data_IF_909358471079
#
_entry.id   IF_909358471079
#
_cell.length_a   1.000
_cell.length_b   1.000
_cell.length_c   1.000
_cell.angle_alpha   90.00
_cell.angle_beta   90.00
_cell.angle_gamma   90.00
#
_symmetry.space_group_name_H-M   'P 1'
#
loop_
_entity.id
_entity.type
_entity.pdbx_description
1 polymer ?
#
# COMPACT_ATOMS: atom_id res chain seq x y z
N UNK A 1 -6.42 21.19 -3.90
CA UNK A 1 -5.74 21.38 -5.38
C UNK A 1 -5.14 22.73 -5.51
N UNK A 2 -4.03 22.50 -5.63
CA UNK A 2 -3.18 23.76 -5.73
C UNK A 2 -3.81 24.30 -7.31
N UNK A 3 -3.56 25.26 -7.90
CA UNK A 3 -3.85 25.91 -8.97
C UNK A 3 -2.95 26.07 -10.01
N UNK A 4 -3.28 25.96 -10.91
CA UNK A 4 -2.80 25.28 -12.34
C UNK A 4 -0.95 26.22 -12.44
N UNK A 5 -1.39 27.48 -12.06
CA UNK A 5 0.07 28.10 -11.98
C UNK A 5 1.07 27.46 -10.90
N UNK A 6 0.62 26.74 -9.97
CA UNK A 6 1.48 26.09 -8.91
C UNK A 6 2.06 25.01 -9.21
N UNK A 7 1.98 24.57 -10.54
CA UNK A 7 2.18 22.84 -10.55
C UNK A 7 3.10 23.02 -11.98
N UNK A 8 4.12 22.18 -11.20
CA UNK A 8 5.26 22.19 -12.21
C UNK A 8 5.23 20.84 -13.05
N UNK A 9 4.82 20.53 -14.05
CA UNK A 9 5.02 19.30 -14.75
C UNK A 9 5.85 18.94 -15.90
N UNK A 10 6.97 17.84 -15.99
CA UNK A 10 7.46 17.17 -16.96
C UNK A 10 6.64 15.59 -16.95
N UNK A 11 5.30 15.44 -16.73
CA UNK A 11 4.91 14.06 -16.66
C UNK A 11 4.59 13.86 -17.83
N UNK A 12 4.60 12.69 -17.38
CA UNK A 12 4.28 11.73 -19.52
C UNK A 12 5.17 12.05 -20.73
N UNK A 13 6.42 12.56 -20.27
CA UNK A 13 6.79 13.02 -21.83
C UNK A 13 7.88 12.19 -21.84
N UNK A 14 8.43 11.03 -21.45
CA UNK A 14 9.19 10.37 -22.11
C UNK A 14 10.74 10.82 -22.64
N UNK A 15 11.00 11.54 -21.92
CA UNK A 15 12.64 12.41 -21.68
C UNK A 15 13.74 11.36 -21.11
N UNK A 16 14.67 11.01 -21.81
CA UNK A 16 16.09 10.49 -21.59
C UNK A 16 16.70 11.81 -20.72
N UNK A 17 17.11 11.92 -19.82
CA UNK A 17 18.08 13.11 -18.64
C UNK A 17 18.97 12.41 -17.90
N UNK A 18 20.00 12.60 -18.63
CA UNK A 18 21.13 11.45 -17.84
C UNK A 18 22.07 12.44 -17.25
N UNK A 19 22.01 13.54 -17.37
CA UNK A 19 22.71 14.71 -17.25
C UNK A 19 22.32 16.19 -16.66
N UNK A 20 22.53 16.95 -16.13
CA UNK A 20 22.20 18.34 -16.25
C UNK A 20 21.88 19.50 -17.59
N UNK A 21 22.60 18.95 -18.33
CA UNK A 21 22.78 19.49 -19.78
C UNK A 21 21.31 19.13 -20.17
N UNK A 22 21.23 18.06 -20.21
CA UNK A 22 19.70 17.56 -20.27
C UNK A 22 18.28 17.88 -20.14
N UNK A 23 18.64 17.94 -18.60
CA UNK A 23 17.27 18.82 -17.98
C UNK A 23 17.07 20.10 -17.94
N UNK A 24 18.30 20.58 -18.09
CA UNK A 24 18.25 22.11 -17.98
C UNK A 24 17.47 22.86 -18.92
N UNK A 25 16.83 22.77 -20.39
CA UNK A 25 16.22 23.21 -21.23
C UNK A 25 14.62 22.56 -20.57
N UNK A 26 14.32 22.18 -19.82
CA UNK A 26 13.03 21.52 -19.19
C UNK A 26 12.16 22.31 -17.78
N UNK A 27 13.77 23.12 -17.21
CA UNK A 27 13.38 22.97 -15.70
C UNK A 27 13.25 24.88 -15.85
N UNK A 28 13.53 25.83 -17.00
CA UNK A 28 13.18 26.80 -16.42
C UNK A 28 12.01 27.65 -15.73
N UNK A 29 10.84 26.76 -16.73
CA UNK A 29 10.11 27.68 -15.71
C UNK A 29 9.73 27.38 -13.58
N UNK A 30 10.17 25.93 -13.74
CA UNK A 30 10.44 25.13 -11.76
C UNK A 30 11.83 26.07 -11.37
N UNK A 31 12.48 26.94 -12.51
CA UNK A 31 13.70 27.82 -11.41
C UNK A 31 12.77 29.36 -11.36
N UNK A 32 12.11 29.97 -12.01
CA UNK A 32 11.12 30.60 -12.22
C UNK A 32 10.02 31.17 -11.18
N UNK A 33 9.31 29.28 -11.13
CA UNK A 33 7.83 29.87 -10.46
C UNK A 33 8.47 29.14 -8.47
N UNK A 34 7.47 29.98 -7.93
CA UNK A 34 6.98 29.34 -6.41
C UNK A 34 5.97 27.95 -6.70
N UNK A 35 6.61 26.72 -6.70
CA UNK A 35 5.73 25.52 -7.05
C UNK A 35 5.49 25.23 -5.56
N UNK A 36 4.23 24.62 -5.29
CA UNK A 36 3.29 24.23 -4.69
C UNK A 36 3.59 21.93 -4.66
N UNK A 37 3.51 21.91 -5.92
CA UNK A 37 3.65 20.74 -6.44
C UNK A 37 4.47 20.31 -7.93
N UNK A 38 5.39 19.40 -7.61
CA UNK A 38 6.15 18.91 -8.51
C UNK A 38 5.98 17.22 -9.24
N UNK A 39 5.94 17.46 -10.91
CA UNK A 39 5.82 15.49 -11.24
C UNK A 39 6.32 15.47 -12.08
N UNK A 40 7.24 14.21 -12.02
CA UNK A 40 8.98 13.98 -13.02
C UNK A 40 8.18 12.61 -13.35
N UNK A 41 7.45 12.19 -12.95
CA UNK A 41 6.93 11.01 -13.39
C UNK A 41 6.60 10.36 -15.28
N UNK A 42 7.55 9.02 -15.74
CA UNK A 42 7.15 8.76 -17.22
C UNK A 42 8.45 9.55 -17.64
N UNK A 43 9.38 9.61 -16.94
CA UNK A 43 10.80 9.96 -17.86
C UNK A 43 12.12 9.31 -17.24
N UNK A 44 13.20 9.27 -17.88
CA UNK A 44 14.16 8.20 -17.32
C UNK A 44 15.26 9.38 -16.94
N UNK A 45 15.50 9.53 -15.19
CA UNK A 45 16.42 10.46 -14.67
C UNK A 45 17.82 9.39 -14.40
N UNK A 46 18.96 10.30 -14.81
CA UNK A 46 20.41 10.19 -14.25
C UNK A 46 20.67 11.12 -12.99
N UNK A 47 21.93 10.40 -12.64
CA UNK A 47 22.10 10.89 -11.09
C UNK A 47 22.73 12.33 -11.71
N UNK A 48 23.13 12.85 -12.88
CA UNK A 48 23.10 14.18 -12.91
C UNK A 48 22.02 15.25 -13.25
N UNK A 49 21.37 14.80 -13.75
CA UNK A 49 19.92 15.24 -13.94
C UNK A 49 19.08 15.36 -12.72
N UNK A 50 19.28 14.28 -11.83
CA UNK A 50 18.76 14.07 -10.28
C UNK A 50 19.23 15.27 -9.71
N UNK A 51 20.99 15.36 -9.60
CA UNK A 51 21.28 15.99 -8.73
C UNK A 51 20.82 17.88 -8.91
N UNK A 52 20.77 17.86 -10.12
CA UNK A 52 20.66 19.57 -10.41
C UNK A 52 19.32 19.73 -10.51
N UNK A 53 18.34 18.82 -10.45
CA UNK A 53 16.94 18.71 -10.20
C UNK A 53 17.01 19.06 -8.55
N UNK A 54 17.66 18.29 -7.92
CA UNK A 54 17.64 18.41 -6.10
C UNK A 54 18.12 19.75 -6.03
N UNK A 55 18.86 20.13 -6.21
CA UNK A 55 19.33 21.76 -6.03
C UNK A 55 18.65 22.63 -6.29
N UNK A 56 17.48 22.86 -7.58
CA UNK A 56 16.60 23.63 -7.96
C UNK A 56 15.23 23.59 -6.59
N UNK A 57 14.91 22.17 -6.29
CA UNK A 57 14.08 21.99 -5.26
C UNK A 57 14.17 22.47 -4.19
N UNK A 58 15.53 21.76 -3.49
CA UNK A 58 15.84 22.99 -2.37
C UNK A 58 15.46 23.99 -2.49
N UNK A 59 15.64 25.03 -3.00
CA UNK A 59 14.89 26.39 -3.09
C UNK A 59 13.44 26.62 -2.73
N UNK A 60 12.81 25.40 -3.48
CA UNK A 60 11.09 25.73 -3.51
C UNK A 60 10.77 25.46 -1.89
N UNK A 61 10.62 26.41 -1.17
CA UNK A 61 10.09 26.65 0.47
C UNK A 61 8.90 26.22 0.35
N UNK A 62 7.69 26.62 -0.93
CA UNK A 62 6.45 26.08 -0.91
C UNK A 62 6.23 25.02 -1.24
N UNK A 63 7.39 24.00 -1.84
CA UNK A 63 6.79 23.06 -1.89
C UNK A 63 5.93 21.65 -1.15
N UNK A 64 4.96 20.91 -1.65
CA UNK A 64 4.15 20.41 -0.63
C UNK A 64 4.35 18.92 -1.57
N UNK A 65 4.17 18.92 -2.62
CA UNK A 65 3.98 17.78 -3.36
C UNK A 65 4.96 17.23 -3.96
N UNK A 66 6.18 16.18 -4.02
CA UNK A 66 7.17 15.71 -4.73
C UNK A 66 6.32 14.50 -5.48
N UNK A 67 5.87 14.39 -6.91
CA UNK A 67 5.98 13.14 -7.51
C UNK A 67 7.12 12.75 -8.06
N UNK A 68 8.30 11.82 -7.99
CA UNK A 68 8.71 11.31 -8.55
C UNK A 68 8.99 9.77 -8.81
N UNK A 69 7.92 9.55 -9.01
CA UNK A 69 7.11 8.16 -9.06
C UNK A 69 8.08 7.52 -10.80
N UNK A 70 8.48 6.34 -11.45
CA UNK A 70 8.56 6.28 -12.36
C UNK A 70 9.77 7.13 -12.66
N UNK A 71 10.89 7.26 -12.54
CA UNK A 71 11.71 8.26 -12.40
C UNK A 71 12.88 7.45 -13.50
N UNK A 72 13.18 6.00 -12.52
CA UNK A 72 14.27 5.44 -13.23
C UNK A 72 14.34 4.37 -14.20
N UNK A 73 13.11 4.31 -15.25
CA UNK A 73 13.24 3.01 -15.99
C UNK A 73 13.84 3.37 -16.59
N UNK A 74 14.60 2.04 -17.18
CA UNK A 74 15.44 1.87 -17.86
C UNK A 74 17.05 2.22 -17.26
N UNK A 75 17.05 2.88 -16.41
CA UNK A 75 18.68 2.64 -15.43
C UNK A 75 19.22 1.49 -14.80
N UNK A 76 20.10 1.60 -14.87
CA UNK A 76 20.98 0.72 -14.01
C UNK A 76 21.29 0.83 -12.77
N UNK A 77 20.75 -0.18 -12.16
CA UNK A 77 20.25 -0.55 -10.59
C UNK A 77 21.72 0.00 -9.76
N UNK A 78 22.95 -0.10 -10.48
CA UNK A 78 23.86 0.92 -9.45
C UNK A 78 24.05 2.30 -9.53
N UNK A 79 23.04 2.90 -10.46
CA UNK A 79 22.93 4.46 -10.58
C UNK A 79 22.38 5.11 -9.40
N UNK A 80 21.06 4.05 -9.27
CA UNK A 80 20.13 4.82 -8.50
C UNK A 80 19.91 4.89 -7.39
N UNK A 81 20.60 4.24 -6.52
CA UNK A 81 21.20 4.95 -4.80
C UNK A 81 21.74 6.41 -4.95
N UNK A 82 22.76 6.90 -6.21
CA UNK A 82 22.88 7.51 -5.86
C UNK A 82 22.17 8.57 -6.64
N UNK A 83 21.74 8.44 -7.52
CA UNK A 83 20.55 9.64 -8.36
C UNK A 83 19.64 9.78 -6.91
N UNK A 84 18.97 8.59 -6.22
CA UNK A 84 17.36 9.07 -5.63
C UNK A 84 18.44 10.14 -4.28
N UNK A 85 19.54 9.33 -3.58
CA UNK A 85 20.19 10.03 -2.53
C UNK A 85 20.39 11.56 -3.02
N UNK A 86 20.66 11.83 -3.91
CA UNK A 86 20.86 13.60 -4.52
C UNK A 86 19.26 13.85 -4.67
N UNK A 87 18.52 12.90 -4.93
CA UNK A 87 16.96 14.43 -4.62
C UNK A 87 16.65 14.10 -3.59
N UNK A 88 16.24 13.21 -2.70
CA UNK A 88 15.90 13.15 -1.32
C UNK A 88 16.62 13.86 -0.22
N UNK A 89 18.51 14.23 -0.29
CA UNK A 89 18.83 15.11 0.13
C UNK A 89 18.51 16.37 0.08
N UNK A 90 18.56 16.87 -1.03
CA UNK A 90 18.12 17.90 -1.38
C UNK A 90 16.79 18.31 -0.82
N UNK A 91 15.64 17.81 -0.58
CA UNK A 91 14.81 17.97 -0.80
C UNK A 91 14.13 17.83 1.44
N UNK A 92 15.25 16.89 2.21
CA UNK A 92 14.80 16.61 3.47
C UNK A 92 14.28 17.64 4.11
N UNK A 93 14.91 18.97 3.91
CA UNK A 93 14.35 20.03 4.91
C UNK A 93 13.63 21.01 4.05
N UNK A 94 12.83 20.27 3.22
CA UNK A 94 11.75 21.60 3.31
C UNK A 94 10.12 21.35 3.69
N UNK A 95 10.26 22.68 4.48
CA UNK A 95 9.57 23.04 5.99
C UNK A 95 7.78 21.92 5.73
N UNK A 96 7.31 22.30 4.06
CA UNK A 96 5.77 22.16 3.48
C UNK A 96 5.40 20.65 2.79
N UNK A 97 7.02 20.15 2.69
CA UNK A 97 6.79 18.80 1.28
C UNK A 97 6.09 18.10 2.81
N UNK A 98 5.18 17.39 2.36
CA UNK A 98 4.43 16.58 3.01
C UNK A 98 3.83 15.22 2.42
N UNK A 99 4.17 15.30 1.26
CA UNK A 99 3.51 14.75 -0.16
C UNK A 99 5.06 13.97 -0.35
N UNK A 100 5.41 12.51 -0.77
CA UNK A 100 6.28 12.25 -1.16
C UNK A 100 5.81 10.39 -2.12
N UNK A 101 5.98 10.91 -3.44
CA UNK A 101 5.69 10.09 -4.04
C UNK A 101 6.99 9.15 -4.94
N UNK A 102 7.00 8.31 -4.48
CA UNK A 102 8.07 7.14 -5.21
C UNK A 102 8.00 5.91 -6.07
N UNK A 103 6.86 5.97 -5.91
CA UNK A 103 6.29 4.58 -6.85
C UNK A 103 6.79 4.52 -7.98
N UNK A 104 6.65 2.62 -8.63
CA UNK A 104 7.42 2.41 -9.88
C UNK A 104 8.57 2.50 -9.79
N UNK A 105 9.76 2.60 -9.03
CA UNK A 105 10.95 2.89 -9.13
C UNK A 105 11.77 1.78 -8.58
N UNK A 106 12.07 0.70 -9.39
CA UNK A 106 12.60 -0.71 -9.07
C UNK A 106 14.18 -0.27 -8.09
N UNK A 107 13.99 0.11 -6.65
CA UNK A 107 14.92 0.52 -5.96
C UNK A 107 15.56 -0.82 -5.33
N UNK A 108 14.89 -2.13 -5.75
CA UNK A 108 15.57 -3.48 -5.12
C UNK A 108 15.91 -3.53 -3.93
N UNK A 109 17.46 -4.49 -3.67
CA UNK A 109 17.78 -4.38 -2.16
C UNK A 109 18.49 -3.59 -2.15
N UNK A 110 19.00 -2.99 -3.16
CA UNK A 110 20.56 -2.14 -2.76
C UNK A 110 19.87 -0.02 -2.94
N UNK A 111 18.85 -0.23 -2.86
CA UNK A 111 18.43 1.10 -2.33
C UNK A 111 17.86 2.06 -1.07
N UNK A 112 17.80 1.41 -0.35
CA UNK A 112 17.36 1.34 1.19
C UNK A 112 18.30 2.33 2.04
N UNK A 113 19.33 2.12 1.58
CA UNK A 113 20.12 3.72 2.70
C UNK A 113 19.82 5.14 2.71
N UNK A 114 19.37 5.52 1.23
CA UNK A 114 18.79 7.16 1.18
C UNK A 114 17.18 6.71 1.59
N UNK A 115 16.63 5.94 1.01
CA UNK A 115 15.10 6.27 1.27
C UNK A 115 15.05 5.64 3.04
N UNK A 116 15.78 5.19 3.60
CA UNK A 116 15.59 5.54 5.47
C UNK A 116 15.61 6.71 6.07
N UNK A 117 17.50 6.89 5.13
CA UNK A 117 17.53 8.54 5.79
C UNK A 117 16.36 9.40 5.47
N UNK A 118 16.13 9.27 4.60
CA UNK A 118 14.79 10.28 4.33
C UNK A 118 14.31 10.60 5.01
N UNK A 119 12.97 9.00 4.98
CA UNK A 119 12.09 8.14 5.93
C UNK A 119 12.07 8.53 7.56
N UNK A 120 13.43 8.61 7.91
CA UNK A 120 13.99 8.46 9.65
C UNK A 120 14.01 10.05 9.97
N UNK A 121 13.90 11.04 8.48
CA UNK A 121 14.44 12.31 9.33
C UNK A 121 13.32 13.44 8.29
N UNK A 122 12.14 13.40 7.94
CA UNK A 122 11.68 14.21 7.27
C UNK A 122 10.45 14.42 8.17
N UNK A 123 10.55 15.26 9.16
CA UNK A 123 9.45 15.62 9.80
C UNK A 123 8.23 15.92 9.36
N UNK A 124 8.20 16.73 8.21
CA UNK A 124 6.58 17.20 7.06
C UNK A 124 5.52 16.13 6.67
N UNK A 125 6.51 14.90 7.06
CA UNK A 125 5.79 13.82 5.95
C UNK A 125 4.67 13.43 6.48
N UNK A 126 3.32 13.54 5.50
CA UNK A 126 2.28 13.06 6.04
C UNK A 126 1.29 12.18 5.11
N UNK A 127 1.98 12.23 3.40
CA UNK A 127 1.52 11.00 2.76
C UNK A 127 2.78 10.44 2.02
N UNK A 128 2.86 9.17 2.07
CA UNK A 128 3.73 8.28 1.89
C UNK A 128 3.26 7.33 0.48
N UNK A 129 4.45 7.32 -0.71
CA UNK A 129 3.88 6.23 -1.85
C UNK A 129 4.60 6.03 -2.41
N UNK A 130 5.09 4.44 -1.80
CA UNK A 130 6.31 3.60 -1.94
C UNK A 130 5.81 2.06 -2.40
N UNK A 131 4.50 2.36 -3.60
CA UNK A 131 4.24 1.11 -3.92
C UNK A 131 5.11 0.53 -5.62
N UNK A 132 5.05 -0.76 -5.58
CA UNK A 132 6.07 -1.43 -6.66
C UNK A 132 7.20 -0.70 -6.91
N UNK A 133 8.08 -0.92 -5.69
CA UNK A 133 9.61 -0.92 -5.55
C UNK A 133 10.83 -2.01 -5.66
N UNK A 134 9.77 -3.17 -5.87
CA UNK A 134 10.59 -4.26 -5.79
C UNK A 134 11.94 -4.43 -4.26
N UNK A 135 11.52 -3.76 -2.98
CA UNK A 135 11.83 -3.92 -1.70
C UNK A 135 12.28 -5.23 -1.52
N UNK A 136 11.54 -6.45 -1.60
CA UNK A 136 11.83 -7.59 -0.44
C UNK A 136 11.20 -6.95 1.05
N UNK A 137 11.85 -8.38 2.02
CA UNK A 137 11.31 -8.61 3.43
C UNK A 137 12.44 -7.02 4.34
N UNK A 138 13.26 -7.70 3.80
CA UNK A 138 14.47 -7.00 4.66
C UNK A 138 14.62 -5.48 4.42
N UNK A 139 14.24 -4.96 3.19
CA UNK A 139 14.10 -3.57 2.85
C UNK A 139 12.84 -2.43 3.22
N UNK A 140 12.21 -4.15 3.72
CA UNK A 140 10.56 -4.25 4.52
C UNK A 140 11.19 -3.28 5.72
N UNK A 141 11.66 -4.34 6.36
CA UNK A 141 11.85 -4.06 7.53
C UNK A 141 12.86 -2.41 7.98
N UNK A 142 13.46 -2.04 7.02
CA UNK A 142 14.40 -0.84 7.23
C UNK A 142 13.15 0.40 7.39
N UNK A 143 12.71 0.07 6.24
CA UNK A 143 11.58 1.03 6.07
C UNK A 143 10.54 1.17 6.70
N UNK A 144 10.04 0.16 8.01
CA UNK A 144 9.49 0.32 8.66
C UNK A 144 9.96 0.95 9.99
N UNK A 145 11.03 0.07 10.23
CA UNK A 145 11.81 1.25 11.60
C UNK A 145 12.04 2.46 11.24
N UNK A 146 12.33 2.90 10.18
CA UNK A 146 12.40 4.50 9.66
C UNK A 146 11.70 5.34 10.30
N UNK A 147 10.50 4.69 9.48
CA UNK A 147 9.25 5.20 10.26
C UNK A 147 8.32 5.60 11.39
N UNK A 148 9.23 4.16 12.24
CA UNK A 148 9.05 4.64 13.78
C UNK A 148 10.05 5.65 14.56
N UNK A 149 11.31 5.69 13.55
CA UNK A 149 12.33 7.09 14.15
C UNK A 149 11.81 8.30 13.75
N UNK A 150 11.11 8.16 12.70
CA UNK A 150 10.26 9.44 12.13
C UNK A 150 9.09 9.98 13.07
N UNK A 151 8.32 9.18 13.89
CA UNK A 151 7.53 9.10 14.78
C UNK A 151 8.41 9.72 16.03
N UNK A 152 9.37 9.33 16.83
CA UNK A 152 10.28 9.98 17.48
C UNK A 152 10.69 11.54 17.01
N UNK A 153 11.13 11.47 15.80
CA UNK A 153 11.32 13.01 15.60
C UNK A 153 10.18 13.80 15.90
N UNK A 154 8.95 13.70 15.33
CA UNK A 154 7.82 14.31 15.44
C UNK A 154 7.21 14.52 16.47
N UNK A 155 6.92 13.58 17.53
CA UNK A 155 7.34 14.01 18.76
C UNK A 155 8.42 14.75 19.37
N UNK A 156 9.32 14.65 19.08
CA UNK A 156 10.57 15.71 19.42
C UNK A 156 10.09 16.84 19.32
N UNK A 157 10.11 17.20 18.01
CA UNK A 157 9.45 18.55 17.26
C UNK A 157 8.69 18.63 18.29
N UNK A 158 7.05 18.18 18.37
CA UNK A 158 5.99 18.80 19.25
C UNK A 158 6.01 18.85 20.40
N UNK A 159 6.83 18.34 21.37
CA UNK A 159 7.43 18.98 22.55
C UNK A 159 8.23 20.08 22.40
N UNK A 160 9.26 20.91 21.92
CA UNK A 160 9.50 21.75 21.63
C UNK A 160 8.53 22.68 20.92
N UNK A 161 7.19 22.39 20.62
CA UNK A 161 6.29 23.19 20.57
C UNK A 161 6.03 23.57 18.61
N UNK A 162 6.65 22.80 17.91
CA UNK A 162 6.51 23.16 16.62
C UNK A 162 4.90 22.45 16.18
N UNK A 163 4.56 22.58 15.18
CA UNK A 163 3.55 22.15 14.56
C UNK A 163 3.75 21.10 13.40
N UNK A 164 3.91 20.46 13.98
CA UNK A 164 4.04 18.76 12.95
C UNK A 164 2.61 17.82 12.72
N UNK A 165 3.01 17.54 11.62
CA UNK A 165 1.64 16.90 11.14
C UNK A 165 1.53 15.61 11.40
N UNK A 166 0.56 14.33 11.63
CA UNK A 166 1.03 13.12 11.53
C UNK A 166 1.05 12.45 9.98
N UNK A 167 1.29 11.42 10.40
CA UNK A 167 1.46 10.20 8.72
C UNK A 167 -0.27 10.34 9.00
N UNK A 168 -0.34 10.01 7.58
CA UNK A 168 -2.21 9.84 7.60
C UNK A 168 -1.71 9.09 6.13
N UNK A 169 -1.10 9.27 5.52
CA UNK A 169 -1.29 8.01 4.32
C UNK A 169 0.18 7.15 4.36
N UNK A 170 0.12 5.84 3.92
CA UNK A 170 1.27 4.54 3.80
C UNK A 170 0.48 4.28 2.90
N UNK A 171 0.95 4.24 1.39
CA UNK A 171 1.19 3.22 0.22
C UNK A 171 2.54 2.34 0.07
N UNK A 172 2.23 1.18 0.17
CA UNK A 172 3.40 0.08 0.38
C UNK A 172 3.37 -0.99 -0.18
N UNK A 173 2.25 -1.09 -1.29
CA UNK A 173 1.89 -2.81 -1.83
C UNK A 173 3.23 -3.01 -3.10
N UNK A 174 3.07 -4.12 -3.53
CA UNK A 174 3.65 -5.09 -4.34
C UNK A 174 5.94 -4.47 -4.43
N UNK A 175 5.44 -4.90 -3.25
CA UNK A 175 7.00 -4.48 -2.62
C UNK A 175 7.58 -6.06 -1.96
N UNK A 176 6.87 -7.00 -1.65
CA UNK A 176 7.25 -8.50 -1.37
C UNK A 176 7.77 -8.14 -0.02
N UNK A 177 6.35 -7.44 1.13
CA UNK A 177 6.85 -6.98 2.25
C UNK A 177 6.84 -9.05 2.89
N UNK A 178 6.18 -9.21 2.58
CA UNK A 178 6.19 -10.75 3.13
C UNK A 178 6.25 -11.07 4.93
N UNK A 179 6.12 -12.18 4.98
CA UNK A 179 5.87 -12.05 6.89
C UNK A 179 7.36 -11.34 7.43
N UNK A 180 8.24 -11.92 7.10
CA UNK A 180 9.61 -11.60 7.66
C UNK A 180 9.71 -9.94 8.26
N UNK A 181 8.55 -9.12 7.37
CA UNK A 181 8.37 -7.55 7.58
C UNK A 181 7.47 -7.13 8.59
N UNK A 182 6.53 -7.58 8.89
CA UNK A 182 5.25 -7.55 9.71
C UNK A 182 5.37 -7.04 11.45
N UNK A 183 6.32 -7.43 11.79
CA UNK A 183 7.13 -7.79 13.13
C UNK A 183 7.22 -5.54 13.20
N UNK A 184 8.09 -5.44 12.01
CA UNK A 184 8.22 -4.08 11.94
C UNK A 184 7.17 -2.90 11.67
N UNK A 185 6.09 -3.29 11.01
CA UNK A 185 5.27 -2.70 10.13
C UNK A 185 4.52 -2.54 11.51
N UNK A 186 4.34 -3.69 12.24
CA UNK A 186 3.05 -3.36 13.06
C UNK A 186 3.48 -2.41 14.37
N UNK A 187 4.91 -2.44 14.84
CA UNK A 187 5.61 -1.33 15.41
C UNK A 187 5.24 0.11 14.82
N UNK A 188 5.23 -0.16 13.67
CA UNK A 188 5.42 1.37 13.10
C UNK A 188 3.98 1.69 13.12
N UNK A 189 2.76 1.10 12.91
CA UNK A 189 1.52 1.29 12.95
C UNK A 189 0.92 1.85 14.25
N UNK A 190 1.61 1.03 14.92
CA UNK A 190 1.25 1.12 16.57
C UNK A 190 1.82 2.82 17.13
N UNK A 191 2.69 2.95 16.73
CA UNK A 191 3.22 4.60 16.76
C UNK A 191 2.73 5.61 16.42
N UNK A 192 2.32 5.06 14.98
CA UNK A 192 1.24 6.11 14.01
C UNK A 192 -0.05 5.77 14.20
N UNK A 193 -0.63 5.75 15.31
CA UNK A 193 -2.04 5.26 15.14
C UNK A 193 -3.16 6.05 14.58
N UNK A 194 -2.84 7.26 14.56
CA UNK A 194 -3.69 8.36 13.53
C UNK A 194 -3.64 8.19 11.99
N UNK A 195 -2.90 7.08 11.86
CA UNK A 195 -2.91 7.02 10.07
C UNK A 195 -4.25 6.75 9.84
N UNK A 196 -4.33 6.92 8.51
CA UNK A 196 -6.13 7.36 7.88
C UNK A 196 -6.34 6.14 6.60
N UNK A 197 -5.06 5.86 5.91
CA UNK A 197 -5.15 5.39 4.64
C UNK A 197 -3.65 4.40 4.50
N UNK A 198 -4.15 3.02 4.87
CA UNK A 198 -2.86 2.09 4.45
C UNK A 198 -3.37 1.55 3.29
N UNK A 199 -2.31 1.22 2.51
CA UNK A 199 -2.70 0.02 0.91
C UNK A 199 -1.13 -0.93 1.12
N UNK A 200 -1.58 -1.92 1.50
CA UNK A 200 -0.48 -3.31 1.58
C UNK A 200 -0.40 -4.24 0.78
N UNK A 201 -0.79 -3.51 -0.57
CA UNK A 201 -1.52 -4.91 -1.59
C UNK A 201 -0.59 -5.45 -2.15
N UNK A 202 -0.72 -6.83 -2.84
CA UNK A 202 0.36 -7.70 -3.58
C UNK A 202 1.47 -7.81 -2.80
N UNK A 203 1.76 -8.43 -1.38
CA UNK A 203 3.12 -7.61 -0.53
C UNK A 203 3.43 -9.67 -0.14
N UNK A 204 2.48 -10.28 -0.62
CA UNK A 204 3.02 -11.93 -0.40
C UNK A 204 3.04 -11.92 1.08
N UNK A 205 2.21 -11.19 1.62
CA UNK A 205 2.04 -11.45 3.54
C UNK A 205 1.18 -12.62 3.50
N UNK A 206 1.52 -13.42 4.46
CA UNK A 206 0.67 -14.87 4.69
C UNK A 206 0.14 -14.20 6.33
N UNK A 207 -0.79 -15.30 6.10
CA UNK A 207 -1.53 -15.50 7.54
C UNK A 207 -1.27 -15.55 8.52
N UNK A 208 0.22 -15.71 9.32
CA UNK A 208 0.71 -14.97 10.82
C UNK A 208 0.98 -13.92 10.44
N UNK A 209 1.64 -13.35 9.67
CA UNK A 209 2.25 -12.26 9.03
C UNK A 209 0.70 -10.97 9.02
N UNK A 210 -0.12 -11.43 8.39
CA UNK A 210 -1.52 -10.50 8.77
C UNK A 210 -2.21 -10.61 10.03
N UNK A 211 -2.54 -11.16 10.55
CA UNK A 211 -2.54 -11.40 11.67
C UNK A 211 -1.68 -10.67 12.91
N UNK A 212 -0.40 -10.46 12.51
CA UNK A 212 0.37 -10.04 13.38
C UNK A 212 0.33 -8.28 13.31
N UNK A 213 0.21 -8.06 12.04
CA UNK A 213 0.03 -6.88 11.51
C UNK A 213 -1.19 -6.45 12.24
N UNK A 214 -1.97 -6.87 11.95
CA UNK A 214 -4.07 -6.55 13.02
C UNK A 214 -4.13 -6.88 13.84
N UNK A 215 -3.20 -7.22 14.87
CA UNK A 215 -3.21 -7.15 16.12
C UNK A 215 -2.42 -6.26 16.90
N UNK A 216 -1.64 -6.25 16.28
CA UNK A 216 -0.22 -5.98 16.89
C UNK A 216 0.17 -4.29 16.62
N UNK A 217 -0.27 -4.22 15.33
CA UNK A 217 -0.56 -2.41 14.69
C UNK A 217 -1.58 -2.31 14.59
N UNK A 218 -2.31 -2.63 13.90
CA UNK A 218 -3.88 -1.88 13.21
C UNK A 218 -4.87 -1.68 14.16
N UNK A 219 -4.53 -2.85 15.49
CA UNK A 219 -5.64 -2.81 16.28
C UNK A 219 -5.75 -1.36 17.01
N UNK A 220 -4.71 -0.71 17.17
CA UNK A 220 -4.30 0.79 17.44
C UNK A 220 -5.04 1.89 16.16
N UNK A 221 -5.24 1.60 15.07
CA UNK A 221 -5.37 2.64 14.10
C UNK A 221 -6.64 3.18 14.46
N UNK A 222 -7.30 3.78 15.11
CA UNK A 222 -8.51 4.41 15.62
C UNK A 222 -9.06 5.50 14.66
N UNK A 223 -8.05 5.95 13.76
CA UNK A 223 -8.55 6.62 12.84
C UNK A 223 -8.48 6.53 11.25
N UNK A 224 -8.56 4.94 10.68
CA UNK A 224 -8.09 4.04 10.07
C UNK A 224 -9.73 4.50 8.98
N UNK A 225 -9.72 5.19 7.60
CA UNK A 225 -10.48 5.44 6.87
C UNK A 225 -10.38 4.15 5.41
N UNK A 226 -9.49 4.18 4.96
CA UNK A 226 -9.33 3.08 3.87
C UNK A 226 -8.08 1.79 4.42
N UNK A 227 -8.45 0.95 4.12
CA UNK A 227 -7.21 -0.53 4.36
C UNK A 227 -7.84 -1.17 3.37
N UNK A 228 -6.50 -1.36 2.80
CA UNK A 228 -6.43 -2.35 1.50
C UNK A 228 -5.18 -3.44 1.59
N UNK A 229 -5.22 -4.09 2.21
CA UNK A 229 -4.76 -5.94 1.75
C UNK A 229 -5.10 -6.70 0.74
N UNK A 230 -5.26 -6.16 -0.16
CA UNK A 230 -5.84 -7.06 -1.39
C UNK A 230 -4.39 -8.42 -2.14
N UNK A 231 -4.50 -9.24 -2.62
CA UNK A 231 -3.88 -10.52 -2.61
C UNK A 231 -2.50 -10.72 -1.50
N UNK A 232 -2.85 -10.70 -0.66
CA UNK A 232 -2.00 -10.93 0.61
C UNK A 232 -2.72 -12.72 0.96
N UNK A 233 -2.20 -13.33 1.57
CA UNK A 233 -2.87 -15.06 2.09
C UNK A 233 -3.18 -14.10 3.61
N UNK A 234 -4.76 -14.71 3.71
CA UNK A 234 -5.53 -14.33 5.29
C UNK A 234 -5.75 -15.74 5.16
N UNK A 235 -6.05 -16.79 4.68
CA UNK A 235 -6.73 -17.66 4.94
C UNK A 235 -8.11 -17.53 6.61
N UNK A 236 -8.40 -18.70 6.61
CA UNK A 236 -9.39 -18.94 8.20
C UNK A 236 -8.53 -17.87 9.33
N UNK A 237 -7.29 -18.26 9.78
CA UNK A 237 -6.58 -17.48 10.69
C UNK A 237 -6.38 -15.62 10.72
N UNK A 238 -5.92 -15.63 9.50
CA UNK A 238 -5.87 -14.00 9.34
C UNK A 238 -7.30 -13.28 9.42
N UNK A 239 -8.61 -14.13 8.68
CA UNK A 239 -10.02 -13.67 8.28
C UNK A 239 -10.60 -13.59 10.23
N UNK A 240 -10.00 -14.03 10.93
CA UNK A 240 -10.46 -14.59 12.40
C UNK A 240 -9.40 -13.32 13.20
N UNK A 241 -8.35 -12.83 12.90
CA UNK A 241 -7.62 -11.70 13.41
C UNK A 241 -8.57 -10.29 12.91
N UNK A 242 -8.42 -9.99 11.48
CA UNK A 242 -9.45 -9.11 11.07
C UNK A 242 -10.83 -8.72 11.69
N UNK A 243 -11.73 -10.26 11.59
CA UNK A 243 -12.84 -9.87 12.95
C UNK A 243 -12.83 -9.80 14.13
N UNK A 244 -11.76 -10.12 14.58
CA UNK A 244 -11.32 -9.30 16.00
C UNK A 244 -11.53 -7.25 16.04
N UNK A 245 -10.44 -7.05 14.76
CA UNK A 245 -10.05 -5.41 14.64
C UNK A 245 -11.14 -4.73 14.49
N UNK A 246 -11.93 -4.89 13.02
CA UNK A 246 -12.52 -4.40 12.25
C UNK A 246 -13.73 -3.67 12.89
N UNK A 247 -14.50 -3.75 13.98
CA UNK A 247 -15.33 -3.53 14.58
C UNK A 247 -14.72 -2.03 15.46
N UNK A 248 -13.22 -2.01 15.61
CA UNK A 248 -12.95 -0.97 16.02
C UNK A 248 -12.54 0.29 15.18
N UNK A 249 -12.38 0.10 14.31
CA UNK A 249 -12.46 1.23 13.16
C UNK A 249 -13.69 2.01 12.65
N UNK A 250 -13.88 2.82 13.55
CA UNK A 250 -15.48 3.32 13.21
C UNK A 250 -15.35 4.64 12.42
N UNK A 251 -14.41 4.89 11.98
CA UNK A 251 -13.81 5.84 10.64
C UNK A 251 -13.42 5.02 9.80
N UNK A 252 -13.82 3.75 9.37
CA UNK A 252 -13.74 3.12 8.29
C UNK A 252 -14.61 3.42 6.93
N UNK A 253 -14.12 3.38 5.67
CA UNK A 253 -14.91 4.32 5.21
C UNK A 253 -14.58 3.26 3.74
N UNK A 254 -13.73 2.57 3.88
CA UNK A 254 -13.29 1.48 2.59
C UNK A 254 -12.61 0.11 3.43
N UNK A 255 -13.00 -1.13 2.87
CA UNK A 255 -12.16 -2.58 3.36
C UNK A 255 -12.03 -3.15 2.43
N UNK A 256 -10.57 -3.23 2.07
CA UNK A 256 -10.34 -4.14 0.67
C UNK A 256 -9.37 -5.67 0.94
N UNK A 257 -9.89 -6.07 1.27
CA UNK A 257 -9.19 -7.80 1.05
C UNK A 257 -9.60 -9.03 0.19
N UNK A 258 -9.67 -8.21 -0.78
CA UNK A 258 -10.30 -9.08 -2.46
C UNK A 258 -8.83 -10.26 -3.01
N UNK A 259 -9.23 -11.30 -3.02
CA UNK A 259 -7.74 -12.21 -3.54
C UNK A 259 -7.21 -12.58 -2.58
N UNK A 260 -7.77 -12.61 -1.41
CA UNK A 260 -7.00 -13.13 -0.12
C UNK A 260 -7.12 -14.79 0.77
N UNK A 261 -7.81 -15.22 -0.45
CA UNK A 261 -8.16 -16.48 0.25
C UNK A 261 -9.23 -16.68 1.85
N UNK A 262 -10.29 -16.10 1.81
CA UNK A 262 -10.83 -15.84 3.44
C UNK A 262 -11.55 -17.17 3.62
N UNK A 263 -11.81 -17.84 2.75
CA UNK A 263 -12.74 -19.21 2.71
C UNK A 263 -13.99 -19.00 3.02
N UNK A 264 -14.63 -19.88 2.88
CA UNK A 264 -16.09 -19.69 3.58
C UNK A 264 -16.43 -19.58 5.14
N UNK A 265 -15.38 -20.01 6.27
CA UNK A 265 -16.05 -19.61 7.35
C UNK A 265 -15.08 -18.33 7.80
N UNK A 266 -13.63 -17.70 7.05
CA UNK A 266 -13.79 -16.87 6.83
C UNK A 266 -14.16 -15.20 6.78
N UNK A 267 -15.11 -15.46 5.51
CA UNK A 267 -16.16 -14.39 5.18
C UNK A 267 -17.03 -14.64 6.06
N UNK A 268 -17.54 -15.74 6.79
CA UNK A 268 -18.83 -15.64 7.99
C UNK A 268 -18.20 -14.58 8.80
N UNK A 269 -16.80 -14.99 9.34
CA UNK A 269 -16.33 -14.39 10.80
C UNK A 269 -16.34 -12.58 10.73
N UNK A 270 -16.04 -12.97 9.25
CA UNK A 270 -16.03 -11.10 9.17
C UNK A 270 -17.03 -10.31 8.52
N UNK A 271 -18.15 -10.86 8.13
CA UNK A 271 -19.73 -10.56 7.94
C UNK A 271 -20.11 -10.52 9.33
N UNK A 272 -20.23 -11.22 10.28
CA UNK A 272 -20.53 -11.13 11.84
C UNK A 272 -19.88 -9.83 12.58
N UNK A 273 -18.23 -9.94 12.43
CA UNK A 273 -17.76 -9.11 13.31
C UNK A 273 -18.31 -7.68 12.73
N UNK A 274 -17.95 -7.20 11.53
CA UNK A 274 -19.18 -6.02 10.73
C UNK A 274 -20.63 -5.48 11.26
N UNK A 275 -21.31 -7.09 11.02
CA UNK A 275 -22.70 -6.04 11.51
C UNK A 275 -22.84 -6.41 12.84
N UNK A 276 -22.04 -6.28 13.67
CA UNK A 276 -22.09 -6.23 15.37
C UNK A 276 -21.09 -4.88 15.49
N UNK A 277 -20.37 -4.10 14.48
CA UNK A 277 -19.38 -2.92 14.35
C UNK A 277 -19.72 -1.99 14.36
N UNK A 278 -18.98 -0.97 14.73
CA UNK A 278 -19.16 0.68 14.71
C UNK A 278 -19.18 1.21 13.06
N UNK A 279 -19.21 0.24 12.06
CA UNK A 279 -18.54 1.22 10.99
C UNK A 279 -19.75 1.59 9.84
N UNK A 280 -20.42 2.51 10.81
CA UNK A 280 -21.08 3.16 9.98
C UNK A 280 -20.98 3.90 8.50
N UNK A 281 -19.69 4.11 8.55
CA UNK A 281 -19.27 5.22 7.16
C UNK A 281 -18.74 4.10 6.79
N UNK A 282 -18.86 3.02 6.76
CA UNK A 282 -17.84 1.84 5.25
C UNK A 282 -19.05 2.06 4.38
N UNK A 283 -18.15 2.06 3.52
CA UNK A 283 -19.22 2.68 1.81
C UNK A 283 -18.22 1.67 0.71
N UNK A 284 -17.55 1.30 1.10
CA UNK A 284 -16.81 -0.27 -0.10
C UNK A 284 -16.56 -1.46 0.61
N UNK A 285 -16.84 -2.43 0.23
CA UNK A 285 -15.96 -3.18 0.44
C UNK A 285 -15.96 -4.34 -0.59
N UNK A 286 -14.58 -4.69 -0.83
CA UNK A 286 -14.03 -5.49 -1.78
C UNK A 286 -13.42 -6.70 -1.38
N UNK A 287 -14.35 -7.97 -1.83
CA UNK A 287 -14.39 -9.19 -1.02
C UNK A 287 -14.16 -10.26 -2.58
N UNK A 288 -13.63 -9.70 -4.03
CA UNK A 288 -13.34 -10.59 -4.59
C UNK A 288 -12.43 -11.60 -4.62
N UNK A 289 -12.83 -12.87 -5.30
CA UNK A 289 -11.95 -14.00 -5.16
C UNK A 289 -11.45 -14.63 -3.69
N UNK A 290 -12.40 -14.71 -2.63
CA UNK A 290 -12.01 -15.17 -1.58
C UNK A 290 -12.63 -16.54 -1.01
N UNK A 291 -13.08 -17.41 -2.12
CA UNK A 291 -13.87 -18.73 -1.98
C UNK A 291 -14.70 -18.59 -0.73
N UNK A 292 -15.71 -17.09 -0.62
CA UNK A 292 -16.71 -17.47 0.30
C UNK A 292 -17.86 -17.59 -0.52
N UNK A 293 -18.54 -18.49 0.61
CA UNK A 293 -20.03 -19.31 0.19
C UNK A 293 -20.72 -18.57 -0.14
N UNK A 294 -22.41 -18.85 -0.50
CA UNK A 294 -23.52 -18.59 -0.19
C UNK A 294 -23.85 -18.09 1.04
N UNK A 295 -23.47 -18.92 2.12
CA UNK A 295 -23.64 -18.66 3.47
C UNK A 295 -22.94 -17.60 4.03
N UNK A 296 -21.84 -17.07 3.23
CA UNK A 296 -20.84 -15.90 3.90
C UNK A 296 -21.51 -14.69 3.28
N UNK A 297 -22.66 -14.69 1.84
CA UNK A 297 -22.73 -13.69 0.98
C UNK A 297 -24.11 -13.35 2.05
N UNK A 298 -24.78 -14.54 2.37
CA UNK A 298 -26.04 -13.96 3.20
C UNK A 298 -25.48 -13.49 4.22
N UNK A 299 -24.43 -13.84 5.41
CA UNK A 299 -24.03 -12.46 6.50
C UNK A 299 -23.61 -11.29 5.71
N UNK A 300 -22.83 -11.56 4.54
CA UNK A 300 -22.57 -10.25 4.15
C UNK A 300 -24.11 -9.18 4.12
N UNK A 301 -25.02 -9.92 3.51
CA UNK A 301 -26.37 -9.38 2.93
C UNK A 301 -26.81 -8.74 4.25
N UNK A 302 -27.11 -9.72 5.22
CA UNK A 302 -27.25 -9.03 6.83
C UNK A 302 -26.55 -7.99 7.39
N UNK A 303 -25.37 -8.29 7.38
CA UNK A 303 -24.45 -7.14 7.36
C UNK A 303 -25.07 -5.86 6.90
N UNK A 304 -24.78 -5.64 5.71
CA UNK A 304 -25.36 -4.47 4.76
C UNK A 304 -26.79 -3.72 5.17
N UNK A 305 -27.41 -4.75 5.83
CA UNK A 305 -29.08 -4.24 6.03
C UNK A 305 -28.82 -3.49 7.52
N UNK A 306 -27.87 -4.56 8.46
CA UNK A 306 -28.25 -4.05 9.38
C UNK A 306 -27.16 -3.59 10.30
N UNK A 307 -26.11 -3.48 9.77
CA UNK A 307 -24.69 -2.73 10.75
C UNK A 307 -24.25 -1.79 9.80
N UNK A 308 -24.26 -1.87 8.64
CA UNK A 308 -23.63 -0.66 7.35
C UNK A 308 -24.58 0.18 6.52
N UNK A 309 -24.78 1.04 7.55
CA UNK A 309 -26.42 2.25 6.55
C UNK A 309 -25.34 2.57 5.85
N UNK A 310 -23.98 2.82 5.63
CA UNK A 310 -23.43 4.00 4.44
C UNK A 310 -23.19 2.92 3.47
N UNK A 311 -23.42 2.21 3.06
CA UNK A 311 -22.42 0.61 2.34
C UNK A 311 -23.28 1.33 0.88
N UNK A 312 -22.13 1.85 -0.15
CA UNK A 312 -22.51 1.63 -1.35
C UNK A 312 -22.49 0.47 -2.34
N UNK A 313 -21.47 0.00 -2.43
CA UNK A 313 -20.36 -0.72 -3.13
C UNK A 313 -19.87 -2.51 -2.26
N UNK A 314 -20.60 -3.23 -2.91
CA UNK A 314 -19.69 -4.17 -2.27
C UNK A 314 -19.44 -5.01 -3.63
N UNK A 315 -17.91 -5.62 -3.47
CA UNK A 315 -17.69 -6.29 -4.84
C UNK A 315 -17.53 -7.79 -4.13
N UNK A 316 -17.88 -8.60 -4.90
CA UNK A 316 -17.93 -10.29 -4.42
C UNK A 316 -17.86 -11.26 -5.94
N UNK A 317 -17.16 -10.49 -7.06
CA UNK A 317 -16.92 -11.68 -7.94
C UNK A 317 -15.97 -12.91 -7.75
N UNK A 318 -15.96 -13.38 -8.63
CA UNK A 318 -15.29 -14.90 -8.16
C UNK A 318 -14.90 -15.82 -7.00
N UNK A 319 -16.23 -15.30 -6.06
CA UNK A 319 -16.79 -16.14 -4.66
C UNK A 319 -17.29 -17.58 -5.06
N UNK A 320 -17.66 -18.08 -4.58
CA UNK A 320 -18.03 -19.52 -4.36
C UNK A 320 -19.62 -19.77 -4.31
N UNK A 321 -20.34 -18.71 -5.44
CA UNK A 321 -21.57 -18.53 -5.51
C UNK A 321 -22.66 -19.16 -7.18
N UNK A 322 -24.24 -19.85 -6.46
CA UNK A 322 -24.59 -20.01 -7.32
C UNK A 322 -25.67 -18.98 -7.97
N UNK A 323 -26.37 -19.66 -9.09
CA UNK A 323 -27.29 -18.67 -9.86
C UNK A 323 -28.42 -18.73 -8.84
N UNK A 324 -28.80 -19.42 -7.89
CA UNK A 324 -29.73 -19.62 -7.29
C UNK A 324 -29.58 -18.71 -5.95
N UNK A 325 -28.66 -18.27 -5.67
CA UNK A 325 -28.60 -17.45 -4.45
C UNK A 325 -29.32 -16.42 -4.14
N UNK A 326 -30.46 -16.25 -3.31
CA UNK A 326 -31.16 -14.97 -3.13
C UNK A 326 -30.44 -14.04 -2.13
N UNK A 327 -29.11 -14.20 -1.35
CA UNK A 327 -28.73 -13.22 -1.03
C UNK A 327 -28.01 -12.20 -2.08
N UNK A 328 -27.97 -12.26 -3.48
CA UNK A 328 -27.67 -11.33 -4.36
C UNK A 328 -29.02 -10.63 -4.78
N UNK A 329 -29.56 -11.16 -5.24
CA UNK A 329 -30.41 -10.08 -5.51
C UNK A 329 -31.06 -9.24 -4.03
N UNK A 330 -31.06 -9.86 -3.11
CA UNK A 330 -31.47 -8.65 -1.77
C UNK A 330 -30.29 -7.63 -1.76
N UNK A 331 -28.99 -7.70 -1.88
CA UNK A 331 -27.94 -7.10 -2.27
C UNK A 331 -28.05 -5.80 -3.45
N UNK A 332 -28.21 -6.53 -4.46
CA UNK A 332 -28.92 -5.38 -5.75
C UNK A 332 -29.80 -4.29 -5.37
N UNK A 333 -31.00 -5.17 -4.70
CA UNK A 333 -31.90 -4.18 -4.29
C UNK A 333 -31.64 -3.38 -3.18
N UNK A 334 -31.02 -3.36 -1.89
CA UNK A 334 -30.76 -2.78 -1.11
C UNK A 334 -30.07 -1.61 -1.69
N UNK A 335 -29.06 -1.92 -2.47
CA UNK A 335 -27.84 -0.84 -2.63
C UNK A 335 -27.98 0.23 -4.23
N UNK A 336 -29.50 -0.51 -4.63
CA UNK A 336 -30.52 0.41 -5.73
C UNK A 336 -31.35 1.11 -5.33
N UNK A 337 -31.63 0.83 -3.79
CA UNK A 337 -32.41 1.96 -3.11
C UNK A 337 -31.55 2.72 -2.33
N UNK A 338 -30.71 2.12 -1.95
CA UNK A 338 -29.48 3.44 -1.36
C UNK A 338 -29.15 4.45 -2.90
N UNK A 339 -28.55 3.48 -3.44
CA UNK A 339 -28.09 4.70 -4.91
C UNK A 339 -29.32 5.83 -4.92
N UNK A 340 -30.43 5.28 -5.13
CA UNK A 340 -31.69 6.30 -5.57
C UNK A 340 -31.48 7.03 -4.65
N UNK A 341 -31.45 7.01 -3.20
CA UNK A 341 -31.73 7.64 -2.08
C UNK A 341 -30.86 9.07 -1.96
N UNK A 342 -29.69 8.53 -2.24
CA UNK A 342 -28.35 8.81 -1.98
C UNK A 342 -27.34 9.46 -2.80
N UNK A 343 -27.17 8.76 -4.27
CA UNK A 343 -26.62 9.20 -4.96
C UNK A 343 -26.34 10.97 -5.77
N UNK A 344 -26.90 11.77 -5.64
CA UNK A 344 -27.53 12.78 -5.73
C UNK A 344 -27.65 12.59 -7.52
N UNK A 345 -27.99 14.20 -7.92
CA UNK A 345 -28.10 14.32 -9.25
C UNK A 345 -27.24 13.98 -10.43
N UNK A 346 -25.42 13.57 -10.34
CA UNK A 346 -24.74 12.92 -10.79
C UNK A 346 -24.20 11.72 -10.33
N UNK A 347 -24.48 10.48 -10.28
CA UNK A 347 -24.39 9.59 -10.55
C UNK A 347 -23.07 8.80 -10.88
N UNK A 348 -21.47 8.34 -10.37
CA UNK A 348 -20.58 7.93 -10.99
C UNK A 348 -21.28 6.26 -10.29
N UNK A 349 -21.87 5.67 -11.49
CA UNK A 349 -21.79 4.43 -11.62
C UNK A 349 -20.99 3.10 -11.06
N UNK A 350 -19.51 3.65 -10.90
CA UNK A 350 -18.93 2.78 -10.54
C UNK A 350 -18.76 2.83 -8.58
N UNK A 351 -19.15 3.36 -8.70
CA UNK A 351 -19.19 3.74 -6.88
C UNK A 351 -20.56 2.81 -5.75
N UNK A 352 -21.34 2.23 -6.68
CA UNK A 352 -22.45 1.51 -6.10
C UNK A 352 -22.46 0.29 -6.44
N UNK A 353 -23.52 -0.41 -6.07
CA UNK A 353 -23.87 -1.79 -6.46
C UNK A 353 -23.06 -2.76 -5.96
N UNK A 354 -23.82 -3.98 -6.72
CA UNK A 354 -22.66 -5.77 -6.67
C UNK A 354 -21.90 -5.00 -7.92
N UNK A 355 -20.57 -5.48 -7.96
CA UNK A 355 -19.74 -5.95 -9.43
C UNK A 355 -20.43 -6.87 -9.90
N UNK A 356 -19.77 -6.67 -11.40
CA UNK A 356 -20.22 -7.84 -12.42
C UNK A 356 -19.54 -9.48 -11.79
N UNK A 357 -21.04 -10.08 -11.93
CA UNK A 357 -20.38 -11.80 -11.42
C UNK A 357 -20.69 -12.49 -12.67
N UNK A 358 -19.10 -12.66 -12.52
CA UNK A 358 -18.89 -13.70 -13.84
C UNK A 358 -18.64 -14.99 -13.38
N UNK A 359 -18.74 -16.40 -14.51
CA UNK A 359 -18.91 -17.51 -14.00
C UNK A 359 -19.48 -18.25 -12.92
N UNK A 360 -20.45 -18.15 -12.73
CA UNK A 360 -21.26 -18.74 -11.10
C UNK A 360 -20.94 -20.17 -11.55
N UNK A 361 -20.29 -20.89 -10.94
CA UNK A 361 -20.59 -22.49 -10.56
C UNK A 361 -21.69 -23.31 -9.81
N UNK A 362 -21.59 -24.26 -10.39
CA UNK A 362 -22.59 -25.35 -10.49
C UNK A 362 -21.52 -26.00 -8.69
N UNK A 363 -21.46 -25.94 -7.44
CA UNK A 363 -21.38 -26.44 -6.80
C UNK A 363 -20.85 -27.96 -7.00
N UNK A 364 -19.57 -28.46 -7.36
CA UNK A 364 -18.85 -29.36 -7.24
C UNK A 364 -19.46 -30.24 -6.30
N UNK A 365 -20.02 -31.63 -6.82
CA UNK A 365 -21.23 -32.63 -5.33
C UNK A 365 -19.91 -33.24 -5.07
N UNK A 366 -18.82 -32.90 -4.75
CA UNK A 366 -17.48 -33.65 -4.21
C UNK A 366 -16.50 -32.69 -3.29
N UNK A 367 -17.09 -31.16 -3.27
CA UNK A 367 -16.34 -30.39 -2.56
C UNK A 367 -17.05 -30.70 -0.63
N UNK A 368 -16.45 -31.68 0.03
CA UNK A 368 -16.80 -32.10 1.39
C UNK A 368 -16.10 -30.29 1.82
N UNK A 369 -17.01 -30.07 2.84
CA UNK A 369 -17.10 -29.09 3.54
C UNK A 369 -15.94 -29.40 4.92
N UNK A 370 -14.73 -29.47 4.41
CA UNK A 370 -13.09 -30.31 5.71
C UNK A 370 -13.66 -29.02 6.52
N UNK A 371 -14.27 -29.15 7.44
CA UNK A 371 -13.71 -28.40 8.78
C UNK A 371 -12.47 -28.55 8.96
N UNK A 372 -11.72 -28.10 8.67
CA UNK A 372 -10.03 -27.83 8.64
C UNK A 372 -10.16 -27.21 10.64
N UNK A 373 -9.66 -27.87 11.44
CA UNK A 373 -9.66 -27.54 12.80
C UNK A 373 -8.11 -27.16 13.00
N UNK A 374 -8.13 -26.03 12.52
CA UNK A 374 -6.36 -25.30 12.53
C UNK A 374 -6.46 -24.99 13.61
N UNK A 375 -5.21 -25.48 14.76
CA UNK A 375 -4.77 -25.55 15.98
C UNK A 375 -4.54 -24.41 15.96
N UNK A 376 -5.02 -23.62 16.93
CA UNK A 376 -5.16 -22.27 17.33
C UNK A 376 -3.58 -21.99 17.58
N UNK A 377 -2.23 -22.11 17.01
CA UNK A 377 -1.12 -21.77 17.59
C UNK A 377 -1.17 -20.12 18.16
N UNK A 378 -0.40 -20.35 19.69
CA UNK A 378 -0.58 -19.72 20.48
C UNK A 378 0.04 -18.10 20.26
N UNK A 379 0.11 -16.91 20.65
CA UNK A 379 0.08 -16.13 20.61
C UNK A 379 2.05 -15.95 20.33
N UNK A 380 2.90 -16.49 21.27
CA UNK A 380 4.00 -16.69 21.82
C UNK A 380 4.88 -17.11 20.60
N UNK A 381 4.37 -18.31 19.98
CA UNK A 381 5.10 -19.40 19.07
C UNK A 381 4.69 -18.37 17.89
N UNK A 382 3.62 -18.03 17.29
CA UNK A 382 3.44 -17.13 16.20
C UNK A 382 4.69 -16.44 16.08
N UNK A 383 4.77 -15.33 17.17
CA UNK A 383 5.55 -14.09 17.49
C UNK A 383 7.48 -14.39 17.07
N UNK A 384 7.36 -15.94 17.69
CA UNK A 384 8.95 -16.75 17.52
C UNK A 384 9.20 -16.74 16.12
N UNK A 385 7.82 -18.00 15.68
CA UNK A 385 7.99 -18.09 14.05
C UNK A 385 8.48 -16.37 13.14
N UNK A 386 7.80 -15.63 13.37
CA UNK A 386 8.20 -14.49 12.63
C UNK A 386 9.16 -13.56 12.76
N UNK A 387 9.51 -13.96 14.22
CA UNK A 387 11.22 -13.05 14.43
C UNK A 387 12.40 -13.67 13.92
N UNK A 388 11.96 -15.21 13.65
CA UNK A 388 12.56 -16.41 12.73
C UNK A 388 13.05 -16.03 11.67
N UNK A 389 11.76 -15.58 10.88
CA UNK A 389 11.40 -15.24 9.04
C UNK A 389 12.23 -14.02 9.28
N UNK A 390 12.23 -12.91 10.42
CA UNK A 390 12.78 -11.33 10.08
C UNK A 390 14.27 -11.45 10.28
N UNK A 391 14.88 -12.27 11.30
CA UNK A 391 15.97 -13.14 11.22
C UNK A 391 16.78 -13.25 9.65
N UNK A 392 15.79 -15.07 9.10
CA UNK A 392 16.23 -15.04 8.08
C UNK A 392 16.02 -13.97 6.81
N UNK A 393 15.48 -13.63 6.61
CA UNK A 393 15.45 -12.25 6.02
C UNK A 393 16.56 -11.14 5.96
N UNK A 394 17.01 -11.25 7.51
CA UNK A 394 18.00 -10.36 7.41
C UNK A 394 19.24 -10.62 6.78
N UNK A 395 19.51 -12.45 6.91
CA UNK A 395 20.91 -13.11 6.85
C UNK A 395 20.72 -13.73 5.34
N UNK A 396 19.59 -13.72 4.67
CA UNK A 396 19.69 -14.16 3.17
C UNK A 396 20.67 -13.03 2.51
N UNK A 397 21.78 -13.62 2.05
CA UNK A 397 22.72 -12.97 1.52
C UNK A 397 22.34 -12.34 -0.20
N UNK A 398 22.54 -10.94 -0.05
CA UNK A 398 21.92 -10.40 -1.22
C UNK A 398 23.63 -10.80 -2.67
N UNK A 399 23.54 -11.72 -2.80
CA UNK A 399 24.29 -12.26 -4.27
C UNK A 399 23.42 -11.48 -5.05
N UNK A 400 24.19 -10.54 -6.04
CA UNK A 400 24.38 -10.15 -7.40
C UNK A 400 24.54 -11.75 -8.34
N UNK A 401 23.18 -12.41 -8.41
CA UNK A 401 23.79 -13.89 -8.94
C UNK A 401 24.45 -13.92 -9.77
N UNK A 402 25.83 -14.28 -9.87
CA UNK A 402 27.44 -14.33 -10.60
C UNK A 402 26.40 -15.26 -11.64
N UNK A 403 25.77 -15.02 -12.48
CA UNK A 403 25.64 -16.17 -13.41
C UNK A 403 26.33 -16.36 -14.37
N UNK A 404 26.85 -17.56 -14.44
CA UNK A 404 27.97 -18.00 -15.10
C UNK A 404 27.29 -17.65 -16.86
N UNK A 405 26.13 -17.33 -16.66
CA UNK A 405 25.56 -17.45 -18.68
C UNK A 405 25.81 -16.20 -18.62
N UNK A 406 26.04 -14.86 -17.68
CA UNK A 406 25.59 -13.26 -17.91
C UNK A 406 26.85 -13.41 -17.86
N UNK A 407 27.98 -13.80 -17.10
CA UNK A 407 29.69 -13.62 -17.55
C UNK A 407 30.63 -14.19 -19.07
N UNK A 408 29.53 -15.48 -19.07
CA UNK A 408 29.78 -15.86 -20.93
C UNK A 408 29.78 -15.08 -21.79
N UNK A 409 27.99 -14.60 -21.60
CA UNK A 409 27.89 -13.50 -22.95
C UNK A 409 28.24 -12.31 -22.53
N UNK A 410 28.97 -11.97 -21.26
CA UNK A 410 29.32 -10.43 -21.60
C UNK A 410 31.20 -10.77 -22.21
N UNK A 411 31.72 -12.03 -21.79
CA UNK A 411 32.95 -12.42 -22.30
C UNK A 411 32.78 -12.45 -24.31
N UNK A 412 31.41 -13.27 -24.42
CA UNK A 412 31.35 -13.30 -25.66
C UNK A 412 31.35 -11.85 -26.88
N UNK A 413 30.67 -11.14 -25.91
CA UNK A 413 30.22 -9.46 -26.49
C UNK A 413 31.65 -9.14 -26.40
N UNK A 414 33.21 -9.15 -25.59
CA UNK A 414 33.94 -8.30 -25.57
C UNK A 414 34.92 -9.19 -26.65
N UNK A 415 34.65 -10.24 -26.96
CA UNK A 415 35.43 -10.76 -28.36
C UNK A 415 34.71 -10.67 -29.93
N UNK A 416 33.20 -9.54 -29.81
CA UNK A 416 33.20 -9.26 -30.67
C UNK A 416 33.56 -7.96 -31.64
N UNK A 417 34.20 -7.65 -31.11
CA UNK A 417 34.72 -6.22 -31.11
C UNK A 417 34.50 -6.02 -32.74
N UNK A 418 34.02 -5.06 -33.56
CA UNK A 418 33.88 -4.64 -34.55
C UNK A 418 34.08 -3.13 -34.43
#
# INVERSE_FOLDING_TARGET
>A
MASSDKIFSLEGKGLKLDTAEDLEPHIAPLRSADVEEVRILGNTLGVGACKLLGEVLATKKNLRVANFADIFTGRLLSEIPDAISSLLTSVLNLPKLNTINLNDNAFGLNVQAPLVAFLAAHVPLQHLYLNNNGMGPHAGILIADALSELHSKKEAARKEGKEVPDLETVICGRNRLENGSMTAWAKAYKLHNKIKVIKMVQNGIRQEGISHLLAEGLSHASKLEVLDLQDNTFTVTGARALSKVVANWTSLQELGVGDSLLGAKGGVLVAAALAKGKNAKLETLRLQYNEITSKGIKAFATAAKDGLPALKRIEINGNILTEDDESIPVLQELLEERKEKFGGDIVNEDDWGVDELEDLEEPDSDAEEEEEEEEEIEPEDRAEKLIKEAEEAQEEPVIPVKDKEVDELAKKLEKTGI
#
